data_IF_405363671733
#
_entry.id   IF_405363671733
#
_cell.length_a   1.000
_cell.length_b   1.000
_cell.length_c   1.000
_cell.angle_alpha   90.00
_cell.angle_beta   90.00
_cell.angle_gamma   90.00
#
_symmetry.space_group_name_H-M   'P 1'
#
loop_
_entity.id
_entity.type
_entity.pdbx_description
1 polymer ?
#
# COMPACT_ATOMS: atom_id res chain seq x y z
N UNK A 1 -24.93 -13.50 -29.14
CA UNK A 1 -25.51 -12.13 -28.42
C UNK A 1 -25.52 -12.87 -26.95
N UNK A 2 -25.48 -12.66 -26.26
CA UNK A 2 -25.46 -11.26 -24.97
C UNK A 2 -26.70 -10.98 -24.68
N UNK A 3 -26.69 -10.90 -22.93
CA UNK A 3 -25.99 -11.01 -22.22
C UNK A 3 -26.36 -11.00 -20.60
N UNK A 4 -25.99 -11.65 -20.04
CA UNK A 4 -26.22 -11.94 -18.29
C UNK A 4 -25.46 -10.96 -17.79
N UNK A 5 -25.74 -9.67 -17.10
CA UNK A 5 -25.33 -8.68 -16.47
C UNK A 5 -25.12 -9.12 -14.75
N UNK A 6 -24.24 -9.21 -14.75
CA UNK A 6 -24.16 -9.17 -12.80
C UNK A 6 -24.08 -7.66 -12.23
N UNK A 7 -24.84 -7.59 -11.37
CA UNK A 7 -24.81 -6.43 -11.12
C UNK A 7 -23.85 -6.19 -9.69
N UNK A 8 -22.99 -5.14 -9.96
CA UNK A 8 -22.14 -4.63 -8.39
C UNK A 8 -22.73 -4.53 -7.13
N UNK A 9 -22.21 -4.80 -6.37
CA UNK A 9 -22.52 -4.73 -4.73
C UNK A 9 -22.49 -3.37 -4.35
N UNK A 10 -23.57 -2.67 -4.24
CA UNK A 10 -23.34 -1.44 -3.60
C UNK A 10 -22.73 -1.23 -1.71
N UNK A 11 -21.59 -0.03 -2.03
CA UNK A 11 -21.15 0.33 -1.13
C UNK A 11 -22.27 1.37 -0.40
N UNK A 12 -23.02 0.91 0.87
CA UNK A 12 -23.95 2.51 1.06
C UNK A 12 -23.21 3.38 1.95
N UNK A 13 -24.29 4.57 1.30
CA UNK A 13 -24.40 5.96 1.70
C UNK A 13 -24.26 5.68 3.13
N UNK A 14 -23.80 6.85 3.95
CA UNK A 14 -24.25 7.82 5.18
C UNK A 14 -24.44 9.36 4.56
N UNK A 15 -25.69 9.59 4.33
CA UNK A 15 -26.24 11.23 4.00
C UNK A 15 -27.39 11.37 5.83
N UNK A 16 -26.91 12.37 6.21
CA UNK A 16 -28.14 12.76 6.80
C UNK A 16 -29.02 12.52 7.73
N UNK A 17 -29.04 13.23 8.86
CA UNK A 17 -30.30 13.36 9.89
C UNK A 17 -30.29 14.69 10.65
N UNK A 18 -30.72 15.41 10.14
CA UNK A 18 -31.45 16.86 10.74
C UNK A 18 -32.80 16.02 11.61
N UNK A 19 -32.75 16.49 12.87
CA UNK A 19 -34.07 16.91 13.71
C UNK A 19 -33.66 17.49 14.79
N UNK A 20 -34.25 18.96 14.40
CA UNK A 20 -34.28 20.00 15.26
C UNK A 20 -35.49 19.35 16.60
N UNK A 21 -35.00 19.62 18.05
CA UNK A 21 -35.67 19.53 19.30
C UNK A 21 -35.86 20.85 19.68
N UNK A 22 -36.40 21.97 19.33
CA UNK A 22 -36.26 23.31 20.36
C UNK A 22 -36.46 23.09 21.90
N UNK A 23 -35.67 23.99 22.67
CA UNK A 23 -36.05 24.67 23.94
C UNK A 23 -35.71 25.61 24.43
N UNK A 24 -36.47 26.91 24.69
CA UNK A 24 -35.83 28.00 25.39
C UNK A 24 -35.50 28.19 26.92
N UNK A 25 -34.82 28.94 27.16
CA UNK A 25 -35.26 29.73 28.07
C UNK A 25 -34.01 30.47 28.31
N UNK A 26 -33.61 31.72 28.71
CA UNK A 26 -33.10 32.76 29.81
C UNK A 26 -31.69 32.95 29.70
N UNK A 27 -31.98 34.60 29.60
CA UNK A 27 -30.69 35.25 29.36
C UNK A 27 -29.89 35.63 30.74
N UNK A 28 -28.27 35.52 30.61
CA UNK A 28 -27.62 36.62 31.55
C UNK A 28 -26.15 36.93 31.04
N UNK A 29 -26.06 38.35 31.19
CA UNK A 29 -24.88 38.98 30.84
C UNK A 29 -23.45 38.64 31.53
N UNK A 30 -22.57 38.25 30.74
CA UNK A 30 -21.12 37.90 31.67
C UNK A 30 -20.64 37.57 31.17
N UNK A 31 -19.18 39.04 30.35
CA UNK A 31 -18.14 38.52 30.15
C UNK A 31 -17.37 37.74 30.42
N UNK A 32 -17.17 36.40 29.63
CA UNK A 32 -16.09 35.57 30.06
C UNK A 32 -14.87 35.62 28.46
N UNK A 33 -13.55 36.16 28.64
CA UNK A 33 -12.70 36.02 28.64
C UNK A 33 -12.38 34.72 27.78
N UNK A 34 -13.18 34.75 26.34
CA UNK A 34 -12.44 33.13 25.28
C UNK A 34 -11.03 32.87 25.61
N UNK A 35 -11.29 31.98 26.13
CA UNK A 35 -10.03 31.26 25.54
C UNK A 35 -9.81 30.97 24.41
N UNK A 36 -8.93 30.96 23.83
CA UNK A 36 -8.34 31.34 22.64
C UNK A 36 -8.27 29.22 22.32
N UNK A 37 -9.06 29.23 21.11
CA UNK A 37 -8.75 27.91 20.64
C UNK A 37 -6.96 27.96 20.42
N UNK A 38 -6.97 26.46 20.72
CA UNK A 38 -5.43 25.85 20.89
C UNK A 38 -5.73 25.72 19.26
N UNK A 39 -5.05 26.65 18.81
CA UNK A 39 -5.13 26.42 17.02
C UNK A 39 -4.28 25.12 16.50
N UNK A 40 -5.33 24.24 15.97
CA UNK A 40 -4.17 23.13 15.52
C UNK A 40 -3.72 23.45 14.10
N UNK A 41 -3.12 22.79 14.05
CA UNK A 41 -2.19 22.81 12.27
C UNK A 41 -3.60 22.08 11.55
N UNK A 42 -3.53 23.05 10.26
CA UNK A 42 -4.29 22.24 9.15
C UNK A 42 -4.16 20.83 8.84
N UNK A 43 -4.89 20.40 8.56
CA UNK A 43 -4.73 18.53 8.14
C UNK A 43 -5.52 18.99 6.26
N UNK A 44 -5.00 18.51 5.25
CA UNK A 44 -5.27 17.99 4.17
C UNK A 44 -5.31 16.74 3.88
N UNK A 45 -5.94 16.06 2.89
CA UNK A 45 -6.19 14.60 2.25
C UNK A 45 -5.32 14.68 0.93
N UNK A 46 -4.99 13.17 0.50
CA UNK A 46 -4.73 12.92 -0.91
C UNK A 46 -5.88 11.75 -1.02
N UNK A 47 -6.94 11.56 -1.77
CA UNK A 47 -7.07 9.87 -2.18
C UNK A 47 -6.30 9.48 -3.13
N UNK A 48 -5.20 8.70 -3.23
CA UNK A 48 -4.30 7.69 -4.29
C UNK A 48 -5.62 7.40 -5.42
N UNK A 49 -4.71 6.92 -6.39
CA UNK A 49 -4.89 5.88 -7.07
C UNK A 49 -3.83 5.14 -7.56
N UNK A 50 -3.61 4.24 -8.24
CA UNK A 50 -2.33 3.53 -8.65
C UNK A 50 -2.95 2.57 -9.94
N UNK A 51 -2.78 3.05 -11.16
CA UNK A 51 -3.20 2.41 -12.28
C UNK A 51 -4.84 2.44 -12.16
N UNK A 52 -5.22 3.73 -12.15
CA UNK A 52 -6.68 3.76 -11.98
C UNK A 52 -7.33 3.02 -10.60
N UNK A 53 -7.06 2.30 -9.36
CA UNK A 53 -7.23 1.12 -8.67
C UNK A 53 -7.35 2.51 -7.76
N UNK A 54 -8.17 2.62 -6.83
CA UNK A 54 -7.99 3.28 -5.76
C UNK A 54 -7.19 2.65 -4.39
N UNK A 55 -5.97 3.45 -3.82
CA UNK A 55 -4.99 2.48 -2.70
C UNK A 55 -5.89 3.37 -1.38
N UNK A 56 -6.42 4.83 -1.22
CA UNK A 56 -6.99 5.03 -0.26
C UNK A 56 -6.45 6.50 -0.34
N UNK A 57 -6.84 6.62 1.19
CA UNK A 57 -6.33 8.01 1.80
C UNK A 57 -5.18 8.20 2.68
N UNK A 58 -4.53 9.21 2.18
CA UNK A 58 -3.19 9.82 3.40
C UNK A 58 -3.23 11.28 3.92
N UNK A 59 -3.52 11.31 4.76
CA UNK A 59 -3.93 12.79 5.50
C UNK A 59 -2.63 13.52 6.01
N UNK A 60 -2.70 14.75 5.93
CA UNK A 60 -1.32 15.57 5.86
C UNK A 60 -1.46 16.86 7.27
N UNK A 61 -0.64 16.83 8.08
CA UNK A 61 -0.33 18.07 8.65
C UNK A 61 0.21 19.11 8.49
N UNK A 62 -0.21 20.09 8.00
CA UNK A 62 0.96 21.44 7.61
C UNK A 62 1.15 22.17 8.96
N UNK A 63 2.47 22.56 8.34
CA UNK A 63 3.57 23.39 10.16
C UNK A 63 2.89 25.03 9.45
N UNK A 64 1.35 24.85 9.29
CA UNK A 64 0.94 26.41 9.41
C UNK A 64 1.21 27.80 10.40
N UNK A 65 2.12 26.77 11.80
CA UNK A 65 2.74 27.78 12.76
C UNK A 65 3.94 28.35 12.44
N UNK A 66 4.40 27.21 11.46
CA UNK A 66 5.98 27.76 11.33
C UNK A 66 6.16 28.29 9.54
N UNK A 67 5.26 27.47 8.96
CA UNK A 67 5.88 28.20 7.59
C UNK A 67 4.37 28.20 7.00
N UNK A 68 3.84 29.41 7.49
CA UNK A 68 2.05 29.61 7.07
C UNK A 68 1.95 29.92 5.55
N UNK A 69 3.11 30.74 4.95
CA UNK A 69 2.79 30.93 3.59
C UNK A 69 2.57 29.39 2.60
N UNK A 70 3.60 28.50 2.77
CA UNK A 70 3.86 27.78 2.10
C UNK A 70 2.98 26.59 2.62
N UNK A 71 2.38 26.56 3.73
CA UNK A 71 1.03 25.78 4.15
C UNK A 71 -0.26 26.18 3.32
N UNK A 72 -0.35 27.57 3.33
CA UNK A 72 -1.78 27.92 2.74
C UNK A 72 -1.65 27.76 0.96
N UNK A 73 -0.46 27.90 1.04
CA UNK A 73 -0.10 27.46 -0.71
C UNK A 73 -0.76 25.96 -0.83
N UNK A 74 0.01 24.71 0.09
CA UNK A 74 -0.97 23.33 -0.15
C UNK A 74 -2.32 23.27 0.21
N UNK A 75 -2.23 24.23 0.63
CA UNK A 75 -4.03 23.67 1.57
C UNK A 75 -4.84 24.54 0.46
N UNK A 76 -4.64 25.27 0.36
CA UNK A 76 -5.64 26.02 -1.61
C UNK A 76 -5.32 25.49 -2.67
N UNK A 77 -4.37 24.68 -3.01
CA UNK A 77 -4.09 23.70 -4.08
C UNK A 77 -4.76 22.45 -3.90
N UNK A 78 -5.36 21.98 -2.22
CA UNK A 78 -5.77 20.76 -2.37
C UNK A 78 -7.11 21.14 -2.26
N UNK A 79 -7.74 22.30 -1.82
CA UNK A 79 -9.26 22.65 -2.01
C UNK A 79 -9.24 23.46 -3.44
N UNK A 80 -8.50 23.70 -4.23
CA UNK A 80 -9.17 24.42 -5.41
C UNK A 80 -9.64 25.81 -5.82
N UNK A 81 -10.03 26.40 -4.23
CA UNK A 81 -10.78 27.22 -3.94
C UNK A 81 -9.94 28.69 -4.77
N UNK A 82 -9.08 28.70 -5.21
CA UNK A 82 -8.04 29.93 -6.33
C UNK A 82 -8.20 30.00 -7.27
N UNK A 83 -9.09 28.69 -7.77
CA UNK A 83 -9.69 28.77 -9.46
C UNK A 83 -8.56 28.78 -10.61
N UNK A 84 -8.55 29.34 -12.02
CA UNK A 84 -7.78 28.98 -12.26
C UNK A 84 -6.27 30.02 -12.07
N UNK A 85 -5.16 29.36 -12.54
CA UNK A 85 -3.71 29.83 -12.40
C UNK A 85 -3.76 30.43 -13.65
N UNK A 86 -2.45 31.51 -13.91
CA UNK A 86 -1.82 31.82 -15.04
C UNK A 86 -1.50 31.00 -16.12
N UNK A 87 -1.31 29.58 -16.03
CA UNK A 87 -1.10 28.64 -16.85
C UNK A 87 -2.05 28.14 -17.41
N UNK A 88 -3.38 29.19 -17.16
CA UNK A 88 -4.71 28.50 -17.94
C UNK A 88 -5.41 26.96 -17.35
N UNK A 89 -4.81 26.49 -15.75
CA UNK A 89 -5.27 25.02 -15.34
C UNK A 89 -5.43 25.77 -14.00
N UNK A 90 -6.51 24.86 -13.44
CA UNK A 90 -6.88 25.00 -11.96
C UNK A 90 -5.51 24.72 -11.11
N UNK A 91 -6.03 25.81 -9.88
CA UNK A 91 -4.69 25.85 -8.89
C UNK A 91 -5.13 24.35 -8.12
N UNK A 92 -4.99 23.38 -8.58
CA UNK A 92 -5.88 22.03 -7.47
C UNK A 92 -5.14 20.94 -8.12
N UNK A 93 -4.90 20.19 -6.84
CA UNK A 93 -4.48 19.10 -6.82
C UNK A 93 -4.74 17.95 -7.54
N UNK A 94 -6.13 17.76 -7.73
CA UNK A 94 -6.95 16.80 -8.35
C UNK A 94 -6.75 16.51 -9.57
N UNK A 95 -6.22 15.15 -9.66
CA UNK A 95 -6.16 14.75 -11.68
C UNK A 95 -4.17 14.90 -11.69
N UNK A 96 -3.51 15.30 -10.51
CA UNK A 96 -2.23 15.73 -10.58
C UNK A 96 -1.65 14.17 -9.82
N UNK A 97 -0.16 14.47 -11.12
CA UNK A 97 0.29 12.55 -10.75
C UNK A 97 1.34 12.77 -10.09
N UNK A 98 2.00 11.85 -9.68
CA UNK A 98 3.12 11.23 -8.89
C UNK A 98 3.92 11.36 -10.03
N UNK A 99 5.02 12.12 -10.98
CA UNK A 99 5.73 12.34 -11.79
C UNK A 99 6.82 11.51 -11.36
N UNK A 100 7.79 11.52 -10.40
CA UNK A 100 8.82 10.84 -9.92
C UNK A 100 8.78 10.37 -8.85
N UNK A 101 9.45 9.19 -8.65
CA UNK A 101 9.42 7.93 -7.56
C UNK A 101 10.97 7.46 -7.37
N UNK A 102 11.31 7.92 -6.06
CA UNK A 102 12.86 7.39 -5.91
C UNK A 102 12.41 6.59 -4.59
N UNK A 103 12.77 5.18 -4.55
CA UNK A 103 12.98 3.81 -3.89
C UNK A 103 13.74 4.88 -2.68
N UNK A 104 13.97 4.09 -1.23
CA UNK A 104 14.44 4.83 -0.40
C UNK A 104 14.75 6.75 -0.36
N UNK A 105 14.52 7.38 -0.98
CA UNK A 105 14.36 8.84 -1.21
C UNK A 105 13.16 9.68 -1.25
N UNK A 106 12.51 9.54 -1.79
CA UNK A 106 10.96 10.29 -1.90
C UNK A 106 9.82 10.19 -2.91
N UNK A 107 8.90 10.32 -2.69
CA UNK A 107 7.86 10.64 -4.07
C UNK A 107 7.54 11.85 -4.08
N UNK A 108 7.48 12.44 -5.36
CA UNK A 108 7.35 13.83 -5.81
C UNK A 108 6.03 14.09 -7.04
N UNK A 109 5.53 15.14 -7.05
CA UNK A 109 4.29 15.27 -7.27
C UNK A 109 4.04 16.85 -7.33
N UNK A 110 2.75 17.18 -7.54
CA UNK A 110 2.04 18.81 -7.61
C UNK A 110 2.62 19.55 -9.05
N UNK A 111 2.80 18.48 -10.25
CA UNK A 111 2.89 19.04 -11.19
C UNK A 111 1.43 18.81 -11.51
N UNK A 112 0.89 19.94 -11.92
CA UNK A 112 -0.58 19.76 -12.23
C UNK A 112 -1.08 20.74 -13.97
N UNK A 113 0.27 21.54 -14.29
CA UNK A 113 0.01 22.03 -16.19
C UNK A 113 0.89 21.24 -16.71
N UNK A 114 2.22 20.52 -16.47
CA UNK A 114 2.43 19.49 -17.07
C UNK A 114 2.05 18.39 -17.42
N UNK A 115 2.39 17.87 -15.87
CA UNK A 115 2.42 16.43 -14.99
C UNK A 115 3.90 16.07 -15.66
N UNK A 116 4.63 16.38 -15.63
CA UNK A 116 6.21 15.54 -15.79
C UNK A 116 7.26 15.99 -15.35
N UNK A 117 7.07 17.48 -13.80
CA UNK A 117 7.93 17.88 -13.46
C UNK A 117 8.40 19.21 -13.91
N UNK A 118 7.74 19.77 -15.18
CA UNK A 118 8.64 20.66 -15.44
C UNK A 118 7.80 22.33 -15.57
N UNK A 119 6.31 21.84 -15.13
CA UNK A 119 5.50 22.79 -14.76
C UNK A 119 5.23 22.70 -12.95
N UNK A 120 3.74 23.18 -12.95
CA UNK A 120 3.18 23.66 -11.40
C UNK A 120 3.07 25.29 -11.32
N UNK A 121 2.35 26.05 -10.43
CA UNK A 121 2.40 27.27 -10.34
C UNK A 121 1.94 27.30 -8.75
N UNK A 122 2.29 28.56 -8.52
CA UNK A 122 1.62 28.41 -7.14
C UNK A 122 0.48 29.52 -6.82
N UNK A 123 -0.10 29.59 -5.62
CA UNK A 123 -1.35 30.39 -5.37
C UNK A 123 -0.97 31.83 -5.78
N UNK A 124 0.35 32.15 -5.14
CA UNK A 124 1.11 33.62 -5.52
C UNK A 124 1.57 33.98 -6.65
N UNK A 125 1.54 33.39 -7.86
CA UNK A 125 2.15 33.54 -9.10
C UNK A 125 2.31 32.04 -9.44
N UNK A 126 4.01 32.19 -10.41
CA UNK A 126 4.96 31.08 -10.81
C UNK A 126 5.66 30.46 -9.62
N UNK A 127 5.80 31.45 -9.19
CA UNK A 127 6.89 31.11 -8.14
C UNK A 127 6.86 31.97 -6.43
N UNK A 128 7.29 31.23 -5.90
CA UNK A 128 7.48 32.43 -4.37
C UNK A 128 8.87 32.32 -3.79
N UNK A 129 9.18 32.54 -3.10
CA UNK A 129 10.54 32.31 -1.77
C UNK A 129 10.28 31.02 -0.92
N UNK A 130 11.88 30.63 -0.16
CA UNK A 130 11.46 29.83 0.31
C UNK A 130 11.62 30.62 2.04
N UNK A 131 10.16 30.28 2.39
CA UNK A 131 9.91 31.03 3.68
C UNK A 131 10.66 30.98 5.16
N UNK A 132 10.90 29.76 5.55
CA UNK A 132 11.71 29.17 6.39
C UNK A 132 12.29 28.07 6.34
N UNK A 133 13.65 27.32 6.68
CA UNK A 133 14.04 26.25 7.42
C UNK A 133 14.03 25.88 8.80
N UNK A 134 13.00 25.53 9.26
CA UNK A 134 12.85 25.62 10.66
C UNK A 134 12.66 23.88 11.49
N UNK A 135 12.39 23.26 10.08
CA UNK A 135 12.49 21.70 9.97
C UNK A 135 13.49 20.95 9.19
N UNK A 136 14.36 20.15 9.38
CA UNK A 136 14.96 19.21 8.91
C UNK A 136 14.36 18.28 8.02
N UNK A 137 14.98 17.44 6.68
CA UNK A 137 14.53 15.92 6.80
C UNK A 137 15.16 14.99 7.43
N UNK A 138 15.06 14.99 8.98
CA UNK A 138 15.61 14.20 9.90
C UNK A 138 14.36 12.58 9.71
N UNK A 139 13.76 12.58 9.13
CA UNK A 139 12.53 11.21 9.28
C UNK A 139 11.89 10.95 7.84
N UNK A 140 10.86 10.09 7.98
CA UNK A 140 10.81 9.59 6.67
C UNK A 140 8.98 10.40 6.87
N UNK A 141 8.19 10.66 5.60
CA UNK A 141 7.23 10.75 6.00
C UNK A 141 6.82 12.68 6.09
N UNK A 142 8.07 13.07 6.04
CA UNK A 142 8.10 14.58 6.22
C UNK A 142 7.57 15.36 4.52
N UNK A 143 6.76 16.31 4.44
CA UNK A 143 6.01 16.87 3.61
C UNK A 143 7.19 18.31 3.16
N UNK A 144 7.69 18.16 1.91
CA UNK A 144 8.67 19.77 1.28
C UNK A 144 8.32 19.71 0.09
N UNK A 145 8.75 20.97 -0.03
CA UNK A 145 8.78 21.77 -1.38
C UNK A 145 9.99 21.43 -2.24
N UNK A 146 9.53 20.94 -3.48
CA UNK A 146 10.40 20.97 -4.46
C UNK A 146 11.05 22.37 -5.30
N UNK A 147 11.96 22.67 -5.61
CA UNK A 147 12.16 23.80 -5.88
C UNK A 147 13.34 23.52 -7.60
N UNK A 148 13.99 24.31 -8.26
CA UNK A 148 14.62 24.40 -8.95
C UNK A 148 16.20 25.36 -8.53
N UNK A 149 16.17 25.65 -6.92
CA UNK A 149 17.29 26.23 -6.64
C UNK A 149 16.33 27.46 -5.77
N UNK A 150 17.25 28.54 -5.12
CA UNK A 150 16.44 29.52 -3.97
C UNK A 150 15.66 29.85 -4.41
N UNK A 151 13.96 30.00 -3.60
CA UNK A 151 13.01 31.18 -3.86
C UNK A 151 12.66 30.54 -5.07
N UNK A 152 12.77 29.23 -5.55
CA UNK A 152 11.83 28.96 -6.77
C UNK A 152 10.85 27.87 -6.16
N UNK A 153 9.58 28.06 -4.68
CA UNK A 153 8.64 26.91 -4.71
C UNK A 153 7.27 27.63 -5.55
N UNK A 154 6.87 26.50 -5.99
CA UNK A 154 5.77 26.52 -6.69
C UNK A 154 4.19 25.75 -6.55
N UNK A 155 4.03 24.66 -7.09
CA UNK A 155 2.75 23.53 -6.61
C UNK A 155 4.22 22.11 -6.70
N UNK A 156 4.92 22.46 -6.89
CA UNK A 156 5.94 20.74 -6.67
C UNK A 156 6.44 20.33 -5.32
N UNK A 157 5.80 19.32 -4.66
CA UNK A 157 5.96 19.06 -3.39
C UNK A 157 6.41 17.65 -3.60
N UNK A 158 7.29 16.96 -2.07
CA UNK A 158 7.77 15.89 -2.35
C UNK A 158 7.32 15.45 -0.95
N UNK A 159 7.00 13.82 -0.81
CA UNK A 159 7.18 13.34 0.11
C UNK A 159 8.69 12.32 0.80
N UNK A 160 8.98 12.52 2.03
CA UNK A 160 10.51 12.20 2.36
C UNK A 160 9.92 10.33 2.31
N UNK A 161 10.60 9.40 2.27
CA UNK A 161 10.55 8.19 2.46
C UNK A 161 11.48 7.03 3.84
N UNK A 162 12.37 8.28 3.59
CA UNK A 162 14.09 7.89 4.68
C UNK A 162 14.43 9.26 4.59
N UNK A 163 15.34 9.15 5.36
CA UNK A 163 16.11 10.50 6.29
C UNK A 163 17.09 11.12 4.96
N UNK A 164 16.62 12.53 4.76
CA UNK A 164 17.49 13.49 3.10
C UNK A 164 18.14 14.57 3.97
N UNK A 165 18.76 14.43 4.71
CA UNK A 165 19.84 15.32 5.23
C UNK A 165 20.27 16.35 4.46
N UNK A 166 20.64 15.61 3.20
CA UNK A 166 21.21 16.24 2.14
C UNK A 166 19.89 17.51 1.22
N UNK A 167 19.21 17.58 1.82
CA UNK A 167 18.22 18.56 1.33
C UNK A 167 18.00 19.64 2.55
N UNK A 168 18.62 19.27 3.33
CA UNK A 168 18.16 20.65 4.53
C UNK A 168 18.85 21.51 3.73
N UNK A 169 18.00 22.87 4.88
CA UNK A 169 18.25 24.24 4.03
C UNK A 169 18.64 24.63 2.83
N UNK A 170 17.61 23.66 1.74
CA UNK A 170 17.52 23.82 0.43
C UNK A 170 16.27 22.95 -0.15
N UNK A 171 15.24 22.97 0.95
CA UNK A 171 13.86 22.78 0.50
C UNK A 171 12.96 22.97 1.81
N UNK A 172 12.12 23.57 1.70
CA UNK A 172 11.25 24.12 2.75
C UNK A 172 10.83 22.89 3.29
N UNK A 173 11.09 22.06 4.30
CA UNK A 173 9.71 21.28 4.89
C UNK A 173 8.37 22.37 5.57
N UNK A 174 7.30 21.60 5.43
CA UNK A 174 6.04 22.26 5.12
C UNK A 174 4.72 21.43 6.24
N UNK A 175 4.80 20.16 6.27
CA UNK A 175 4.49 19.41 6.95
C UNK A 175 4.75 17.85 7.01
N UNK A 176 4.01 16.69 7.55
CA UNK A 176 3.95 15.59 7.12
C UNK A 176 2.81 14.58 7.10
N UNK A 177 3.18 12.94 7.25
CA UNK A 177 1.83 12.54 6.60
C UNK A 177 1.66 12.06 8.31
N UNK A 178 0.12 12.20 8.78
CA UNK A 178 -0.62 11.59 10.20
C UNK A 178 -0.89 10.08 9.51
N UNK A 179 -1.46 9.80 8.41
CA UNK A 179 -2.38 9.18 8.54
C UNK A 179 -2.03 8.50 6.84
N UNK A 180 -1.86 7.12 6.73
CA UNK A 180 -1.68 6.92 5.25
C UNK A 180 -0.53 6.73 4.69
N UNK A 181 0.97 6.24 6.24
CA UNK A 181 1.98 5.89 5.73
C UNK A 181 1.84 4.71 4.13
N UNK A 182 1.47 3.72 5.06
CA UNK A 182 1.68 2.44 4.18
C UNK A 182 1.12 2.48 2.56
N UNK A 183 0.17 3.49 2.13
CA UNK A 183 0.11 4.30 0.75
C UNK A 183 1.02 5.21 0.26
N UNK A 184 1.91 5.76 1.23
CA UNK A 184 3.04 6.55 0.95
C UNK A 184 4.41 4.91 0.30
N UNK A 185 4.26 3.84 1.27
CA UNK A 185 5.08 3.08 1.04
C UNK A 185 4.52 2.37 -0.34
N UNK A 186 3.77 1.50 -0.49
CA UNK A 186 2.79 1.32 -1.60
C UNK A 186 3.33 2.18 -2.90
N UNK A 187 3.50 3.57 -2.97
CA UNK A 187 3.81 4.25 -4.15
C UNK A 187 5.19 4.10 -4.44
N UNK A 188 5.85 4.47 -3.20
CA UNK A 188 7.56 4.18 -3.25
C UNK A 188 7.97 3.13 -3.72
N UNK A 189 7.43 1.94 -3.77
CA UNK A 189 7.80 0.39 -3.75
C UNK A 189 6.95 -0.01 -5.33
N UNK A 190 6.42 1.42 -6.03
CA UNK A 190 6.06 1.11 -7.55
C UNK A 190 7.34 0.69 -8.86
N UNK A 191 6.92 0.03 -9.58
CA UNK A 191 8.06 0.04 -10.36
C UNK A 191 8.49 1.19 -11.09
N UNK A 192 9.36 1.76 -11.41
CA UNK A 192 9.56 2.87 -12.40
C UNK A 192 10.17 2.29 -13.54
N UNK A 193 10.47 3.35 -14.83
CA UNK A 193 10.81 3.26 -15.95
C UNK A 193 11.91 4.64 -16.01
N UNK A 194 11.78 4.95 -17.05
CA UNK A 194 13.00 6.32 -17.51
C UNK A 194 12.68 7.26 -16.72
N UNK A 195 13.74 8.01 -16.07
CA UNK A 195 13.49 9.56 -14.88
C UNK A 195 12.79 8.97 -13.75
N UNK A 196 12.49 7.86 -13.46
CA UNK A 196 12.13 7.72 -12.01
C UNK A 196 10.67 7.41 -12.33
N UNK A 197 9.96 7.87 -12.82
CA UNK A 197 8.51 7.85 -13.64
C UNK A 197 7.92 6.35 -13.51
N UNK A 198 6.78 6.69 -12.90
CA UNK A 198 6.20 5.40 -12.34
C UNK A 198 5.40 4.50 -13.57
N UNK A 199 5.82 3.56 -13.70
CA UNK A 199 5.28 2.53 -14.83
C UNK A 199 3.49 2.85 -15.00
N UNK A 200 2.91 2.45 -14.20
CA UNK A 200 1.93 2.87 -13.55
C UNK A 200 1.80 4.14 -12.71
N UNK A 201 0.56 4.94 -13.29
CA UNK A 201 0.29 5.82 -13.13
C UNK A 201 -0.25 5.95 -11.19
N UNK A 202 0.47 7.20 -11.01
CA UNK A 202 0.35 7.57 -9.27
C UNK A 202 -0.57 8.63 -9.47
N UNK A 203 -1.97 8.70 -9.38
CA UNK A 203 -2.74 9.55 -9.51
C UNK A 203 -3.45 10.32 -7.87
N UNK A 204 -3.49 11.39 -7.42
CA UNK A 204 -4.63 12.14 -6.77
C UNK A 204 -5.73 12.22 -7.12
N UNK A 205 -6.58 10.82 -6.91
CA UNK A 205 -7.74 11.04 -7.62
C UNK A 205 -8.75 11.91 -6.93
N UNK A 206 -8.76 12.25 -5.84
CA UNK A 206 -9.12 13.76 -4.96
C UNK A 206 -8.69 13.98 -3.86
N UNK A 207 -8.63 15.23 -3.82
CA UNK A 207 -8.05 16.00 -2.28
C UNK A 207 -8.98 17.14 -1.71
N UNK A 208 -8.36 17.43 -1.21
CA UNK A 208 -8.85 18.87 -0.02
C UNK A 208 -8.44 19.22 1.65
N UNK A 209 -9.28 19.53 2.58
CA UNK A 209 -8.96 19.98 3.77
C UNK A 209 -10.24 19.27 4.78
N UNK A 210 -9.90 18.87 5.91
CA UNK A 210 -10.17 17.83 6.56
C UNK A 210 -10.88 19.18 7.68
N UNK A 211 -12.21 18.95 7.85
CA UNK A 211 -12.63 19.94 8.89
C UNK A 211 -13.58 19.09 9.60
N UNK A 212 -14.53 20.37 10.48
CA UNK A 212 -15.66 19.38 11.45
C UNK A 212 -15.37 18.19 12.12
N UNK A 213 -15.88 17.32 12.15
CA UNK A 213 -16.14 15.85 12.90
C UNK A 213 -14.88 15.24 12.32
N UNK A 214 -14.47 15.32 10.77
CA UNK A 214 -13.18 14.11 10.20
C UNK A 214 -12.25 14.97 10.39
N UNK A 215 -12.00 16.01 10.90
CA UNK A 215 -10.54 16.90 11.43
C UNK A 215 -10.41 16.42 12.77
N UNK A 216 -11.20 16.44 13.47
CA UNK A 216 -11.02 16.10 15.65
C UNK A 216 -11.14 14.26 15.41
N UNK A 217 -11.60 13.62 14.70
CA UNK A 217 -11.31 12.22 14.22
C UNK A 217 -9.64 11.70 14.05
N UNK A 218 -9.53 12.65 12.88
CA UNK A 218 -7.54 12.21 12.53
C UNK A 218 -6.72 12.61 13.50
N UNK A 219 -7.51 13.76 14.40
CA UNK A 219 -6.90 14.38 15.04
C UNK A 219 -6.61 13.41 16.56
N UNK A 220 -7.75 13.26 16.81
CA UNK A 220 -7.87 12.03 17.86
C UNK A 220 -7.38 10.65 17.35
N UNK A 221 -6.69 10.30 16.31
CA UNK A 221 -6.14 9.21 16.16
C UNK A 221 -4.87 9.26 15.49
N UNK A 222 -3.84 10.64 15.36
CA UNK A 222 -2.85 10.64 15.27
C UNK A 222 -1.53 10.10 16.16
N UNK A 223 -0.64 9.29 15.59
CA UNK A 223 -0.02 8.89 16.41
C UNK A 223 0.21 7.63 16.65
N UNK A 224 -1.55 6.84 16.11
CA UNK A 224 -2.09 5.67 16.38
C UNK A 224 -1.77 4.81 14.89
N UNK A 225 -1.15 4.05 14.89
CA UNK A 225 -0.98 2.76 13.73
C UNK A 225 -2.13 2.35 13.46
N UNK A 226 -2.97 3.55 12.40
CA UNK A 226 -4.12 3.14 11.73
C UNK A 226 -4.19 1.91 10.80
N UNK A 227 -4.15 0.98 10.35
CA UNK A 227 -4.66 0.42 9.32
C UNK A 227 -6.58 -0.03 9.19
N UNK A 228 -7.09 0.78 8.70
CA UNK A 228 -8.71 0.13 8.76
C UNK A 228 -8.79 -1.17 7.66
N UNK A 229 -9.03 -2.40 7.55
CA UNK A 229 -9.52 -3.45 6.75
C UNK A 229 -9.38 -4.14 7.62
N UNK A 230 -9.87 -5.87 6.80
CA UNK A 230 -10.73 -6.69 7.54
C UNK A 230 -9.84 -7.49 8.59
N UNK A 231 -8.65 -7.34 8.82
CA UNK A 231 -7.50 -7.85 9.73
C UNK A 231 -6.96 -7.00 11.15
N UNK A 232 -7.71 -5.65 11.14
CA UNK A 232 -7.50 -4.97 11.61
C UNK A 232 -7.72 -4.52 13.35
N UNK A 233 -8.39 -5.75 13.71
CA UNK A 233 -8.41 -5.28 15.44
C UNK A 233 -6.93 -6.01 16.07
N UNK A 234 -6.10 -4.62 16.44
CA UNK A 234 -5.25 -5.26 17.62
C UNK A 234 -3.97 -5.54 17.06
N UNK A 235 -3.51 -5.02 15.57
CA UNK A 235 -2.13 -5.12 15.63
C UNK A 235 -1.86 -3.55 15.15
N UNK A 236 -0.94 -3.29 15.89
CA UNK A 236 -0.60 -1.99 16.11
C UNK A 236 1.17 -1.43 15.44
N UNK A 237 1.67 -2.96 14.57
CA UNK A 237 2.71 -2.80 13.79
C UNK A 237 2.71 -2.13 12.54
N UNK A 238 3.77 -1.09 12.21
CA UNK A 238 3.67 -0.68 10.69
C UNK A 238 3.21 -1.69 9.96
N UNK A 239 2.86 -1.21 8.32
CA UNK A 239 2.90 -2.35 7.60
C UNK A 239 4.16 -2.30 6.98
N UNK A 240 5.02 -1.80 6.78
CA UNK A 240 6.78 -1.61 5.80
C UNK A 240 7.27 -1.78 7.16
N UNK A 241 8.21 -2.53 7.81
CA UNK A 241 9.37 -2.96 8.30
C UNK A 241 10.28 -1.92 8.69
N UNK A 242 10.62 -0.95 8.17
CA UNK A 242 11.21 0.26 8.15
C UNK A 242 11.09 1.02 9.01
N UNK A 243 9.51 1.33 8.60
CA UNK A 243 8.65 2.25 10.22
C UNK A 243 9.17 1.85 11.32
N UNK A 244 9.03 0.99 11.89
CA UNK A 244 9.30 0.12 13.24
C UNK A 244 10.41 0.98 14.42
N UNK A 245 11.68 1.64 13.05
CA UNK A 245 12.76 1.55 13.63
C UNK A 245 13.76 0.65 13.63
N UNK A 246 14.99 1.13 13.09
CA UNK A 246 16.00 0.19 13.05
C UNK A 246 16.73 -0.91 13.90
N UNK A 247 16.59 -0.43 15.30
CA UNK A 247 17.20 -0.85 16.63
C UNK A 247 15.54 -1.81 17.23
N UNK A 248 14.71 -1.98 16.13
CA UNK A 248 13.60 -3.01 16.55
C UNK A 248 13.10 -3.78 15.56
N UNK A 249 14.36 -4.19 14.37
CA UNK A 249 14.28 -4.78 13.65
C UNK A 249 15.31 -6.25 13.95
N UNK A 250 15.25 -6.29 15.20
CA UNK A 250 16.12 -7.49 15.19
C UNK A 250 15.29 -9.16 15.35
N UNK A 251 15.70 -10.31 15.31
CA UNK A 251 15.23 -11.42 15.49
C UNK A 251 14.39 -11.68 16.34
N UNK A 252 14.42 -11.48 17.02
CA UNK A 252 13.90 -11.04 19.19
C UNK A 252 12.50 -10.34 19.37
N UNK A 253 12.50 -9.54 18.20
CA UNK A 253 11.00 -8.91 18.29
C UNK A 253 10.26 -8.91 17.19
N UNK A 254 10.98 -9.34 16.12
CA UNK A 254 10.20 -9.68 14.90
C UNK A 254 9.53 -11.22 14.49
N UNK A 255 10.28 -12.38 15.22
CA UNK A 255 9.67 -13.71 15.30
C UNK A 255 8.64 -13.44 15.95
N UNK A 256 8.21 -13.18 17.28
CA UNK A 256 7.32 -12.80 17.84
C UNK A 256 5.63 -12.41 17.03
N UNK A 257 6.41 -11.02 16.41
CA UNK A 257 5.55 -10.33 15.91
C UNK A 257 5.02 -11.36 14.26
N UNK A 258 5.85 -11.67 13.55
CA UNK A 258 5.61 -12.45 12.32
C UNK A 258 4.49 -13.43 12.83
N UNK A 259 4.74 -14.29 14.83
CA UNK A 259 4.12 -15.51 14.78
C UNK A 259 2.50 -14.77 15.26
N UNK A 260 2.40 -13.50 15.62
CA UNK A 260 1.49 -13.11 16.29
C UNK A 260 0.21 -12.43 14.39
N UNK A 261 1.58 -12.11 13.51
CA UNK A 261 0.39 -11.86 12.09
C UNK A 261 0.23 -13.05 11.24
N UNK A 262 1.29 -14.40 11.52
CA UNK A 262 0.80 -15.38 11.35
C UNK A 262 -0.85 -16.03 11.36
N UNK A 263 -0.97 -15.97 12.88
CA UNK A 263 -2.20 -16.29 13.35
C UNK A 263 -3.19 -15.46 13.45
N UNK A 264 -3.23 -13.83 12.67
CA UNK A 264 -4.28 -13.56 11.78
C UNK A 264 -5.01 -13.81 10.63
N UNK A 265 -3.53 -14.20 9.96
CA UNK A 265 -3.62 -14.23 8.76
C UNK A 265 -4.09 -16.15 8.96
N UNK A 266 -3.90 -17.10 9.98
CA UNK A 266 -4.85 -18.32 10.46
C UNK A 266 -6.27 -18.03 10.04
N UNK A 267 -6.59 -16.88 10.88
CA UNK A 267 -7.88 -16.50 11.55
C UNK A 267 -8.44 -16.30 10.12
N UNK A 268 -8.22 -15.36 9.57
CA UNK A 268 -8.62 -14.92 7.84
C UNK A 268 -8.73 -15.89 7.14
N UNK A 269 -8.09 -16.97 6.92
CA UNK A 269 -8.05 -18.09 6.15
C UNK A 269 -9.44 -18.89 6.48
N UNK A 270 -9.64 -19.31 7.74
CA UNK A 270 -10.62 -20.38 8.14
C UNK A 270 -11.71 -19.37 7.91
N UNK A 271 -11.81 -17.96 8.20
CA UNK A 271 -12.79 -17.36 7.66
C UNK A 271 -13.36 -17.05 5.97
N UNK A 272 -12.82 -17.90 5.61
CA UNK A 272 -11.96 -17.83 3.48
C UNK A 272 -11.91 -16.41 3.42
N UNK A 273 -11.45 -15.15 4.10
CA UNK A 273 -11.03 -14.53 3.51
C UNK A 273 -9.46 -14.32 3.33
N UNK A 274 -9.32 -14.94 2.08
CA UNK A 274 -8.01 -15.02 1.81
C UNK A 274 -7.44 -13.95 1.33
N UNK A 275 -8.10 -13.12 0.99
CA UNK A 275 -7.09 -11.92 0.42
C UNK A 275 -6.70 -11.47 1.99
N UNK A 276 -6.85 -11.19 3.04
CA UNK A 276 -6.60 -10.69 4.14
C UNK A 276 -5.82 -11.34 4.69
N UNK A 277 -6.18 -12.83 4.36
CA UNK A 277 -4.89 -14.16 4.82
C UNK A 277 -3.52 -14.04 4.13
N UNK A 278 -3.43 -13.61 2.51
CA UNK A 278 -2.68 -13.19 2.17
C UNK A 278 -1.69 -12.09 2.61
N UNK A 279 -2.37 -11.44 3.08
CA UNK A 279 -1.90 -9.81 3.62
C UNK A 279 -1.14 -9.85 4.85
N UNK A 280 -1.94 -10.67 5.52
CA UNK A 280 -0.90 -10.87 6.71
C UNK A 280 0.10 -11.96 6.80
N UNK A 281 0.61 -12.79 5.65
CA UNK A 281 1.34 -13.31 5.75
C UNK A 281 2.66 -12.58 5.30
N UNK A 282 2.20 -12.20 4.05
CA UNK A 282 2.92 -11.57 3.76
C UNK A 282 3.60 -10.60 4.19
N UNK A 283 3.02 -9.47 5.43
CA UNK A 283 3.51 -8.70 6.18
C UNK A 283 4.48 -9.20 7.00
N UNK A 284 4.53 -10.91 7.45
CA UNK A 284 4.88 -11.29 8.73
C UNK A 284 6.88 -11.90 7.57
N UNK A 285 6.28 -12.08 6.33
CA UNK A 285 7.29 -12.05 5.32
C UNK A 285 8.45 -11.19 5.33
N UNK A 286 7.63 -9.63 5.27
CA UNK A 286 8.50 -8.39 4.73
C UNK A 286 9.30 -8.58 6.12
N UNK A 287 8.65 -8.46 7.27
CA UNK A 287 9.36 -8.21 8.71
C UNK A 287 10.94 -9.09 9.18
N UNK A 288 10.21 -10.28 8.51
CA UNK A 288 11.53 -11.68 8.65
C UNK A 288 12.09 -11.07 7.82
N UNK A 289 12.11 -10.46 6.28
CA UNK A 289 13.34 -10.31 5.45
C UNK A 289 14.06 -9.46 5.62
N UNK A 290 13.12 -7.79 6.71
CA UNK A 290 13.96 -6.89 7.00
C UNK A 290 14.91 -7.26 8.18
N UNK A 291 14.70 -8.16 9.27
CA UNK A 291 15.77 -8.47 10.53
C UNK A 291 17.43 -8.74 9.36
N UNK A 292 18.22 -8.06 10.10
CA UNK A 292 19.54 -8.49 9.21
C UNK A 292 20.41 -9.43 9.79
N UNK A 293 20.10 -10.16 10.61
CA UNK A 293 20.52 -11.53 11.21
C UNK A 293 19.47 -12.27 10.89
N UNK A 294 20.28 -13.56 9.46
CA UNK A 294 18.74 -14.67 8.84
C UNK A 294 19.39 -15.73 9.92
N UNK A 295 18.81 -15.22 11.35
CA UNK A 295 19.11 -16.42 11.94
C UNK A 295 18.19 -17.77 11.95
N UNK A 296 18.53 -19.03 12.45
CA UNK A 296 17.51 -20.30 12.12
C UNK A 296 16.01 -20.14 12.58
N UNK A 297 15.91 -19.32 13.71
CA UNK A 297 14.89 -18.80 13.84
C UNK A 297 14.10 -17.76 12.78
N UNK A 298 14.60 -17.16 12.14
CA UNK A 298 14.09 -16.18 11.52
C UNK A 298 13.46 -17.03 10.02
N UNK A 299 14.28 -18.01 9.92
CA UNK A 299 14.26 -18.57 8.67
C UNK A 299 12.72 -20.03 8.55
N UNK A 300 12.55 -20.79 10.12
CA UNK A 300 11.97 -21.16 10.77
C UNK A 300 10.43 -20.37 10.59
N UNK A 301 10.47 -19.57 11.19
CA UNK A 301 9.38 -18.88 11.25
C UNK A 301 8.49 -18.08 9.98
N UNK A 302 9.69 -17.79 8.52
CA UNK A 302 9.15 -17.42 7.40
C UNK A 302 8.59 -18.73 7.02
N UNK A 303 9.09 -19.87 6.64
CA UNK A 303 9.05 -21.23 5.90
C UNK A 303 7.54 -21.15 6.15
N UNK A 304 6.25 -21.24 7.43
CA UNK A 304 4.78 -21.75 7.31
C UNK A 304 3.98 -20.25 6.82
N UNK A 305 4.87 -18.80 6.95
CA UNK A 305 4.54 -18.10 6.11
C UNK A 305 4.29 -17.77 4.75
N UNK A 306 5.15 -17.87 4.10
CA UNK A 306 5.86 -18.25 2.65
C UNK A 306 4.73 -19.52 2.31
N UNK A 307 4.62 -20.69 2.75
CA UNK A 307 3.78 -21.39 2.52
C UNK A 307 2.27 -21.32 2.61
N UNK A 308 2.04 -20.79 3.96
CA UNK A 308 0.36 -20.17 3.92
C UNK A 308 -0.04 -19.53 2.97
N UNK A 309 0.86 -18.57 2.07
CA UNK A 309 0.65 -17.14 1.56
C UNK A 309 0.38 -18.20 -0.16
N UNK A 310 1.52 -18.99 -0.19
CA UNK A 310 1.24 -20.14 -1.57
C UNK A 310 -0.19 -20.38 -1.48
N UNK A 311 -0.65 -20.94 -0.67
CA UNK A 311 -2.10 -21.50 -0.31
C UNK A 311 -3.33 -20.52 -0.50
N UNK A 312 -2.96 -19.48 0.10
CA UNK A 312 -4.07 -18.80 -0.26
C UNK A 312 -3.77 -17.79 -1.81
N UNK A 313 -2.71 -17.74 -2.55
CA UNK A 313 -2.59 -17.78 -4.03
C UNK A 313 -3.28 -18.70 -4.66
N UNK A 314 -3.15 -19.89 -4.15
CA UNK A 314 -4.03 -20.95 -4.83
C UNK A 314 -5.56 -20.98 -4.83
N UNK A 315 -6.02 -20.28 -3.63
CA UNK A 315 -7.53 -20.33 -3.06
C UNK A 315 -8.08 -19.26 -4.26
N UNK A 316 -7.24 -18.36 -4.36
CA UNK A 316 -7.67 -16.87 -5.04
C UNK A 316 -6.93 -17.02 -7.10
N UNK A 317 -6.76 -18.51 -7.21
CA UNK A 317 -6.40 -18.53 -8.48
C UNK A 317 -5.07 -17.96 -9.01
N UNK A 318 -4.53 -17.08 -8.36
CA UNK A 318 -2.96 -16.65 -8.19
C UNK A 318 -1.96 -18.23 -8.29
N UNK A 319 -1.95 -18.56 -9.65
CA UNK A 319 -0.95 -19.86 -9.73
C UNK A 319 0.22 -19.50 -9.67
N UNK A 320 0.32 -18.40 -11.05
CA UNK A 320 1.75 -18.26 -11.11
C UNK A 320 3.00 -18.14 -9.52
N UNK A 321 1.73 -17.29 -9.26
CA UNK A 321 2.49 -16.09 -7.42
C UNK A 321 2.57 -17.78 -6.13
N UNK A 322 1.41 -18.43 -6.44
CA UNK A 322 1.70 -19.56 -5.33
C UNK A 322 2.81 -21.04 -6.07
N UNK A 323 2.75 -20.76 -7.32
CA UNK A 323 4.12 -22.11 -8.00
C UNK A 323 5.24 -21.27 -7.23
N UNK A 324 5.53 -20.12 -7.71
CA UNK A 324 6.93 -19.27 -6.69
C UNK A 324 7.05 -19.05 -5.52
N UNK A 325 6.18 -19.02 -4.62
CA UNK A 325 6.12 -18.80 -2.91
C UNK A 325 6.36 -20.05 -2.69
N UNK A 326 6.22 -21.29 -3.03
CA UNK A 326 6.24 -22.93 -2.92
C UNK A 326 7.46 -22.97 -3.30
N UNK A 327 8.15 -22.72 -4.21
CA UNK A 327 9.46 -23.19 -4.70
C UNK A 327 10.72 -22.52 -3.96
N UNK A 328 10.28 -21.17 -3.67
CA UNK A 328 11.09 -20.30 -2.93
C UNK A 328 11.89 -21.29 -1.65
N UNK A 329 10.81 -21.88 -1.00
CA UNK A 329 11.48 -22.37 0.31
C UNK A 329 11.86 -23.77 0.24
N UNK A 330 12.42 -24.09 -1.07
CA UNK A 330 12.88 -25.72 -0.91
C UNK A 330 14.16 -25.65 -1.23
N UNK A 331 15.00 -24.85 -1.25
CA UNK A 331 16.28 -24.07 -1.39
C UNK A 331 16.56 -24.02 0.27
N UNK A 332 15.84 -24.02 1.59
CA UNK A 332 16.15 -23.80 2.52
C UNK A 332 16.81 -24.71 3.51
N UNK A 333 17.92 -24.36 3.71
CA UNK A 333 18.47 -25.58 5.10
C UNK A 333 17.78 -25.87 5.71
N UNK A 334 17.22 -26.99 6.49
CA UNK A 334 17.02 -27.87 7.36
C UNK A 334 15.58 -27.99 7.06
N UNK A 335 14.68 -27.43 6.23
CA UNK A 335 13.30 -27.65 5.68
C UNK A 335 12.82 -29.01 6.28
N UNK A 336 11.21 -29.01 6.92
CA UNK A 336 11.01 -30.39 7.76
C UNK A 336 10.40 -31.02 6.41
N UNK A 337 10.64 -31.89 6.63
CA UNK A 337 10.04 -32.90 5.13
C UNK A 337 8.07 -33.07 5.14
N UNK A 338 7.48 -32.57 6.49
CA UNK A 338 6.08 -31.90 6.24
C UNK A 338 6.10 -31.10 5.21
N UNK A 339 7.06 -29.86 5.43
CA UNK A 339 6.89 -28.68 4.85
C UNK A 339 7.81 -28.84 3.37
N UNK A 340 8.49 -29.59 2.84
CA UNK A 340 9.06 -30.33 1.95
C UNK A 340 7.65 -30.64 0.93
N UNK A 341 7.18 -31.31 1.89
CA UNK A 341 6.00 -32.13 1.15
C UNK A 341 4.61 -31.28 0.83
N UNK A 342 4.44 -30.24 2.06
CA UNK A 342 3.46 -29.25 1.27
C UNK A 342 4.25 -28.21 0.47
N UNK A 343 5.66 -27.76 0.16
CA UNK A 343 5.46 -26.92 -1.14
C UNK A 343 6.13 -27.80 -2.23
N UNK A 344 6.11 -29.02 -2.28
CA UNK A 344 5.84 -29.44 -3.52
C UNK A 344 4.53 -29.99 -3.96
N UNK A 345 3.89 -29.98 -3.27
CA UNK A 345 2.07 -30.27 -3.52
C UNK A 345 1.86 -29.23 -3.66
N UNK A 346 2.05 -27.97 -2.98
CA UNK A 346 1.32 -26.52 -3.84
C UNK A 346 1.50 -26.24 -4.45
N UNK A 347 3.00 -25.98 -4.82
CA UNK A 347 3.65 -25.60 -6.77
C UNK A 347 3.28 -26.88 -7.51
N UNK A 348 3.26 -28.29 -7.11
CA UNK A 348 2.24 -29.40 -8.00
C UNK A 348 0.80 -28.73 -8.65
N UNK A 349 -0.32 -28.53 -7.41
CA UNK A 349 -1.16 -28.04 -7.59
C UNK A 349 -1.41 -26.44 -8.92
N UNK A 350 -0.84 -25.78 -8.57
CA UNK A 350 -0.35 -24.31 -8.99
C UNK A 350 0.22 -24.60 -10.55
N UNK A 351 1.09 -25.44 -10.90
CA UNK A 351 1.60 -26.15 -12.23
C UNK A 351 0.55 -27.07 -12.86
N UNK A 352 -0.26 -27.78 -12.42
CA UNK A 352 -1.05 -28.34 -13.29
C UNK A 352 -2.13 -27.27 -13.11
N UNK A 353 -2.76 -26.13 -12.86
CA UNK A 353 -3.50 -25.20 -13.04
C UNK A 353 -3.20 -24.38 -14.30
N UNK A 354 -2.06 -24.06 -14.10
CA UNK A 354 -1.29 -23.30 -15.04
C UNK A 354 -1.29 -24.46 -16.85
N UNK A 355 -1.49 -25.26 -16.80
CA UNK A 355 -1.29 -26.65 -17.45
C UNK A 355 0.52 -26.64 -17.97
N UNK A 356 0.91 -26.59 -17.02
CA UNK A 356 2.45 -27.10 -17.05
C UNK A 356 2.47 -28.15 -16.45
N UNK A 357 2.12 -29.16 -17.43
CA UNK A 357 2.28 -30.77 -17.12
C UNK A 357 3.71 -31.34 -16.03
N UNK A 358 4.64 -31.10 -17.18
CA UNK A 358 6.01 -31.51 -16.67
C UNK A 358 5.82 -30.74 -15.60
N UNK A 359 6.57 -29.67 -15.13
CA UNK A 359 6.22 -29.31 -13.72
C UNK A 359 5.71 -29.53 -12.49
N UNK A 360 4.35 -29.94 -12.74
CA UNK A 360 2.75 -30.50 -12.36
C UNK A 360 3.50 -32.10 -11.81
N UNK A 361 3.61 -32.84 -12.83
CA UNK A 361 4.15 -34.16 -12.38
C UNK A 361 5.61 -34.41 -11.47
N UNK A 362 6.82 -33.59 -12.05
CA UNK A 362 7.79 -33.13 -11.14
C UNK A 362 7.66 -32.55 -9.95
N UNK A 363 6.83 -31.94 -9.46
CA UNK A 363 6.63 -31.47 -8.22
C UNK A 363 5.86 -32.19 -7.13
N UNK A 364 4.73 -33.33 -7.93
CA UNK A 364 3.63 -34.17 -7.34
C UNK A 364 4.39 -35.25 -7.20
N UNK A 365 5.40 -35.60 -7.98
CA UNK A 365 6.08 -37.11 -7.93
C UNK A 365 6.92 -36.98 -6.49
N UNK A 366 7.69 -35.98 -6.53
CA UNK A 366 8.70 -35.43 -5.44
C UNK A 366 7.72 -35.58 -4.39
N UNK A 367 6.43 -34.70 -4.38
CA UNK A 367 5.54 -34.64 -2.51
C UNK A 367 5.18 -36.10 -2.71
N UNK A 368 5.04 -36.65 -3.45
CA UNK A 368 4.34 -38.74 -3.44
C UNK A 368 5.37 -39.09 -2.46
N UNK A 369 7.04 -39.34 -3.18
CA UNK A 369 8.08 -39.82 -2.49
C UNK A 369 8.20 -39.13 -0.42
N UNK A 370 8.00 -38.13 -0.41
CA UNK A 370 7.99 -37.83 0.96
C UNK A 370 6.40 -38.11 1.52
N UNK A 371 5.46 -38.49 0.89
CA UNK A 371 4.36 -38.68 1.68
C UNK A 371 3.63 -39.99 0.78
N UNK A 372 3.72 -41.15 0.88
CA UNK A 372 3.15 -41.96 -0.39
C UNK A 372 2.03 -42.20 -0.35
N UNK A 373 1.54 -42.53 1.43
CA UNK A 373 0.02 -42.69 1.76
C UNK A 373 -0.78 -41.09 1.71
N UNK A 374 -0.67 -40.06 1.18
CA UNK A 374 -1.10 -39.08 0.94
C UNK A 374 -2.46 -38.89 -0.29
N UNK A 375 -3.68 -39.74 -0.05
CA UNK A 375 -4.75 -39.44 -0.95
C UNK A 375 -4.76 -38.35 -1.65
N UNK A 376 -4.70 -37.07 -1.32
CA UNK A 376 -4.18 -35.53 -1.75
C UNK A 376 -3.66 -35.40 -3.27
N UNK A 377 -2.34 -36.51 -3.02
CA UNK A 377 -1.10 -36.13 -3.54
C UNK A 377 -1.97 -37.63 -4.72
N UNK A 378 -2.14 -38.45 -4.75
CA UNK A 378 -2.37 -39.41 -5.28
C UNK A 378 -3.39 -38.92 -6.60
N UNK A 379 -4.26 -38.20 -5.57
CA UNK A 379 -5.35 -38.19 -6.57
C UNK A 379 -5.03 -36.65 -7.71
N UNK A 380 -4.26 -35.84 -7.19
CA UNK A 380 -3.53 -34.65 -8.14
C UNK A 380 -2.56 -35.36 -9.16
N UNK A 381 -1.87 -36.52 -8.57
CA UNK A 381 -1.19 -37.04 -10.05
C UNK A 381 -2.29 -37.72 -10.86
N UNK A 382 -3.05 -38.50 -10.46
CA UNK A 382 -4.24 -39.26 -11.33
C UNK A 382 -4.83 -38.26 -12.39
N UNK A 383 -5.21 -36.63 -11.69
CA UNK A 383 -5.91 -35.84 -12.48
C UNK A 383 -4.65 -34.93 -13.73
N UNK A 384 -3.34 -35.03 -13.38
CA UNK A 384 -3.08 -34.35 -14.04
C UNK A 384 -2.35 -35.55 -15.25
N UNK A 385 -2.34 -36.71 -15.41
CA UNK A 385 -1.98 -37.41 -15.63
C UNK A 385 -3.22 -37.99 -16.57
N UNK A 386 -4.24 -38.02 -16.36
CA UNK A 386 -5.78 -37.91 -17.05
C UNK A 386 -5.70 -36.84 -18.28
N UNK A 387 -5.36 -35.94 -17.76
CA UNK A 387 -5.17 -33.92 -18.58
C UNK A 387 -4.84 -34.09 -19.39
N UNK A 388 -3.01 -35.05 -19.40
CA UNK A 388 -2.47 -34.76 -20.45
C UNK A 388 -2.81 -35.90 -22.01
N UNK A 389 -3.32 -37.09 -21.16
CA UNK A 389 -4.10 -38.56 -22.06
C UNK A 389 -4.87 -37.67 -22.45
N UNK A 390 -5.76 -37.04 -22.29
CA UNK A 390 -6.89 -36.06 -22.77
C UNK A 390 -6.71 -35.20 -24.16
N UNK A 391 -5.54 -34.73 -23.20
CA UNK A 391 -4.74 -33.59 -24.32
C UNK A 391 -4.19 -34.05 -25.30
N UNK A 392 -3.37 -35.29 -25.27
CA UNK A 392 -2.56 -35.86 -26.41
C UNK A 392 -3.56 -36.45 -27.13
N UNK A 393 -4.80 -37.16 -27.01
CA UNK A 393 -5.86 -37.94 -27.69
C UNK A 393 -6.47 -36.68 -28.37
N UNK A 394 -6.87 -35.39 -28.18
CA UNK A 394 -7.61 -34.33 -28.45
C UNK A 394 -6.36 -33.98 -29.70
N UNK A 395 -5.20 -33.50 -29.58
CA UNK A 395 -4.19 -33.20 -30.30
C UNK A 395 -4.29 -34.13 -31.84
N UNK A 396 -3.89 -36.01 -31.46
CA UNK A 396 -3.94 -36.98 -32.67
C UNK A 396 -5.16 -36.52 -33.54
N UNK A 397 -6.54 -36.11 -32.99
CA UNK A 397 -7.78 -36.21 -33.95
C UNK A 397 -7.82 -35.08 -34.74
N UNK A 398 -7.39 -33.73 -34.10
CA UNK A 398 -7.08 -32.41 -34.27
C UNK A 398 -6.15 -32.74 -36.04
N UNK A 399 -5.01 -33.38 -35.56
CA UNK A 399 -3.60 -34.09 -36.62
C UNK A 399 -4.71 -34.74 -37.80
N UNK A 400 -5.37 -35.62 -37.44
CA UNK A 400 -6.03 -36.43 -37.99
C UNK A 400 -7.15 -36.25 -39.13
N UNK A 401 -7.98 -35.23 -38.78
CA UNK A 401 -8.56 -34.02 -39.36
C UNK A 401 -8.31 -33.34 -40.11
N UNK A 402 -6.62 -32.83 -40.08
CA UNK A 402 -5.92 -31.53 -41.11
C UNK A 402 -5.56 -32.10 -41.99
N UNK A 403 -5.08 -33.43 -42.01
CA UNK A 403 -4.38 -34.40 -43.27
C UNK A 403 -5.81 -35.48 -43.81
N UNK A 404 -6.66 -35.03 -43.55
CA UNK A 404 -7.77 -35.65 -44.30
C UNK A 404 -9.37 -35.08 -45.13
#
# INVERSE_FOLDING_TARGET
MSATIRRPVPWMYYADRTTDTNSSSSSSSGSKMVATATSTNPRTYFDFALGGQPLGRVVFELYDTDVPKTAENFRALCTGEKGIGKAGKPLHYKGATFHRVIKNFMIQGGDFTAGNGTGGESIYGEKFEDEAFVHTHDQPFLLSMANAGPNTNGSQFFVTTTLTPHLDNKHVVFGRVVQGKNIIRTVEYTTTGASDKPLRDVVIADCGELTGAALAESVASDGKFEWAGPVGEGDNSPDFPEDLGGDKLTAATVVPLAADLRARGNAAFKAADYVAASRAYAKAERYLDAVSDKTEAVTAAKIPCVLNRAMCALKLAQFAEAAAAAESVLGLPGLAVADQTKAHFRAGCAYAALKNSEKAVKHLEAARRLAPEDKAIQRELAAVAKAEADRKAKERQMYSRMFA
#
